data_IF_734623170523
#
_entry.id   IF_734623170523
#
_cell.length_a   1.000
_cell.length_b   1.000
_cell.length_c   1.000
_cell.angle_alpha   90.00
_cell.angle_beta   90.00
_cell.angle_gamma   90.00
#
_symmetry.space_group_name_H-M   'P 1'
#
loop_
_entity.id
_entity.type
_entity.pdbx_description
1 polymer ?
#
# COMPACT_ATOMS: atom_id res chain seq x y z
N UNK A 1 18.07 0.48 6.14
CA UNK A 1 18.81 -0.92 6.90
C UNK A 1 18.82 -0.56 8.19
N UNK A 2 19.14 -1.44 8.92
CA UNK A 2 19.11 -1.27 10.40
C UNK A 2 19.87 -2.78 10.57
N UNK A 3 20.62 -2.44 12.13
CA UNK A 3 21.55 -3.76 12.39
C UNK A 3 20.15 -4.20 13.61
N UNK A 4 20.20 -5.46 13.74
CA UNK A 4 18.95 -6.35 14.82
C UNK A 4 19.30 -7.31 15.52
N UNK A 5 19.04 -7.72 16.58
CA UNK A 5 18.95 -8.71 17.38
C UNK A 5 18.09 -9.16 17.31
N UNK A 6 17.72 -10.65 17.19
CA UNK A 6 16.49 -11.51 17.25
C UNK A 6 15.53 -11.19 15.90
N UNK A 7 15.81 -10.66 14.96
CA UNK A 7 14.87 -10.61 14.38
C UNK A 7 14.82 -11.58 12.57
N UNK A 8 13.89 -12.44 12.76
CA UNK A 8 14.87 -13.94 12.30
C UNK A 8 13.59 -14.05 11.54
N UNK A 9 12.49 -13.50 11.78
CA UNK A 9 11.12 -13.32 10.59
C UNK A 9 10.73 -11.94 10.63
N UNK A 10 9.72 -11.73 9.36
CA UNK A 10 9.35 -10.94 8.95
C UNK A 10 7.62 -10.15 10.13
N UNK A 11 8.29 -9.07 10.50
CA UNK A 11 7.28 -8.66 12.01
C UNK A 11 6.54 -7.55 11.21
N UNK A 12 5.25 -7.41 11.27
CA UNK A 12 4.69 -6.28 11.31
C UNK A 12 3.87 -5.86 12.27
N UNK A 13 4.08 -4.41 12.31
CA UNK A 13 3.70 -3.31 13.64
C UNK A 13 2.33 -2.83 13.04
N UNK A 14 1.46 -2.71 14.35
CA UNK A 14 0.31 -2.08 14.18
C UNK A 14 0.04 -1.31 14.99
N UNK A 15 -1.23 -0.57 15.48
CA UNK A 15 -1.56 0.66 15.88
C UNK A 15 -1.26 1.91 15.50
N UNK A 16 -2.38 3.01 16.69
CA UNK A 16 -2.27 4.22 15.79
C UNK A 16 -1.16 5.28 16.95
N UNK A 17 -0.51 4.49 17.66
CA UNK A 17 0.95 5.21 17.78
C UNK A 17 2.00 4.68 17.10
N UNK A 18 1.89 3.62 16.28
CA UNK A 18 2.87 3.22 15.86
C UNK A 18 2.92 3.44 13.93
N UNK A 19 1.54 3.42 13.26
CA UNK A 19 1.69 3.83 11.83
C UNK A 19 -0.02 3.84 12.09
N UNK A 20 -0.89 5.15 11.75
CA UNK A 20 -2.25 4.72 12.18
C UNK A 20 -2.59 4.94 10.76
N UNK A 21 -3.84 3.68 10.50
CA UNK A 21 -4.58 3.55 9.13
C UNK A 21 -3.48 2.44 8.17
N UNK A 22 -2.40 2.78 8.70
CA UNK A 22 -1.43 1.53 8.00
C UNK A 22 -0.50 0.29 8.90
N UNK A 23 0.67 0.16 8.86
CA UNK A 23 1.39 -0.72 9.53
C UNK A 23 3.17 -0.19 9.47
N UNK A 24 4.11 -0.37 10.30
CA UNK A 24 5.21 -0.63 10.60
C UNK A 24 5.59 -1.99 9.96
N UNK A 25 6.92 -2.08 10.06
CA UNK A 25 7.28 -3.15 9.46
C UNK A 25 8.98 -3.32 9.94
N UNK A 26 9.15 -4.85 10.09
CA UNK A 26 11.32 -5.27 10.27
C UNK A 26 11.09 -6.18 9.35
N UNK A 27 11.71 -6.42 8.36
CA UNK A 27 12.13 -7.59 7.01
C UNK A 27 13.63 -7.85 6.90
N UNK A 28 13.54 -9.11 7.55
CA UNK A 28 15.17 -9.63 7.62
C UNK A 28 15.24 -9.86 6.21
N UNK A 29 16.66 -9.14 6.24
CA UNK A 29 17.39 -9.29 4.49
C UNK A 29 18.84 -10.54 4.86
N UNK A 30 19.41 -10.37 6.01
CA UNK A 30 20.59 -11.00 6.14
C UNK A 30 20.69 -11.48 7.88
N UNK A 31 21.38 -12.22 8.29
CA UNK A 31 21.85 -12.29 9.69
C UNK A 31 22.22 -11.09 10.80
N UNK A 32 21.24 -10.24 11.20
CA UNK A 32 21.68 -9.11 11.80
C UNK A 32 21.63 -7.81 11.43
N UNK A 33 20.30 -8.38 10.42
CA UNK A 33 20.05 -6.94 9.29
C UNK A 33 19.05 -6.96 9.40
N UNK A 34 18.20 -6.00 8.77
CA UNK A 34 16.34 -5.90 8.40
C UNK A 34 16.50 -4.20 7.54
N UNK A 35 15.40 -4.60 7.01
CA UNK A 35 14.55 -3.13 6.43
C UNK A 35 13.40 -3.17 7.46
N UNK A 36 13.76 -1.68 8.13
CA UNK A 36 12.85 -1.12 8.91
C UNK A 36 12.49 0.11 7.97
N UNK A 37 10.79 0.32 8.02
CA UNK A 37 9.78 0.82 7.35
C UNK A 37 8.38 1.30 8.17
N UNK A 38 7.70 1.88 7.77
CA UNK A 38 6.44 2.38 7.68
C UNK A 38 5.99 2.82 7.19
N UNK A 39 4.21 3.06 6.99
CA UNK A 39 3.54 3.97 5.60
C UNK A 39 2.67 4.42 6.77
N UNK A 40 2.40 6.24 6.32
CA UNK A 40 2.33 6.85 7.53
C UNK A 40 1.12 8.06 6.13
N UNK A 41 0.12 8.48 6.65
CA UNK A 41 -0.67 10.07 6.08
C UNK A 41 0.61 10.92 5.93
N UNK A 42 0.82 11.27 7.64
CA UNK A 42 1.44 12.37 7.47
C UNK A 42 2.54 12.08 8.51
N UNK A 43 3.27 13.11 8.42
CA UNK A 43 4.59 13.07 9.35
C UNK A 43 5.31 12.09 9.60
N UNK A 44 5.82 11.31 8.20
CA UNK A 44 6.45 9.96 8.09
C UNK A 44 7.82 10.13 8.58
N UNK A 45 8.74 11.23 8.73
CA UNK A 45 10.38 11.24 8.85
C UNK A 45 10.03 10.77 10.89
N UNK A 46 9.11 11.88 11.32
CA UNK A 46 9.08 11.96 13.04
C UNK A 46 8.46 10.55 13.63
N UNK A 47 7.14 9.94 12.54
CA UNK A 47 6.68 8.80 13.28
C UNK A 47 8.22 7.52 12.91
N UNK A 48 8.50 7.90 11.78
CA UNK A 48 9.55 6.99 11.38
C UNK A 48 11.01 6.91 12.84
N UNK A 49 11.39 8.04 13.33
CA UNK A 49 12.36 8.37 14.53
C UNK A 49 11.37 7.20 15.61
N UNK A 50 10.37 7.71 15.69
CA UNK A 50 9.48 7.24 16.96
C UNK A 50 9.40 5.70 17.04
N UNK A 51 9.35 4.73 15.87
CA UNK A 51 9.07 3.41 15.41
C UNK A 51 10.38 2.98 16.25
N UNK A 52 11.78 3.74 15.69
CA UNK A 52 12.93 3.16 15.32
C UNK A 52 13.76 3.22 16.80
N UNK A 53 13.09 4.58 17.74
CA UNK A 53 13.28 4.84 19.08
C UNK A 53 13.24 3.65 19.70
N UNK A 54 11.83 3.42 19.47
CA UNK A 54 10.83 1.88 20.59
C UNK A 54 11.63 0.64 19.94
N UNK A 55 11.51 0.46 18.70
CA UNK A 55 12.52 -0.63 18.64
C UNK A 55 13.94 -0.77 19.20
N UNK A 56 14.47 0.31 19.06
CA UNK A 56 16.10 0.10 19.68
C UNK A 56 16.06 0.04 21.32
N UNK A 57 14.67 0.80 22.40
CA UNK A 57 14.61 0.43 23.86
C UNK A 57 13.87 -0.83 23.90
N UNK A 58 13.86 -1.28 23.17
CA UNK A 58 13.11 -3.23 23.42
C UNK A 58 14.51 -4.04 22.49
N UNK A 59 15.23 -3.33 22.21
CA UNK A 59 17.00 -4.10 22.04
C UNK A 59 16.95 -5.13 20.70
N UNK A 60 15.68 -4.75 20.02
CA UNK A 60 15.64 -5.27 18.69
C UNK A 60 16.33 -4.68 17.65
N UNK A 61 16.70 -3.10 17.50
CA UNK A 61 17.59 -2.75 16.65
C UNK A 61 18.53 -2.32 17.62
N UNK A 62 19.67 -2.35 16.93
CA UNK A 62 20.97 -2.11 17.53
C UNK A 62 21.65 -0.73 17.04
N UNK A 63 21.82 -0.92 15.70
CA UNK A 63 22.05 0.43 14.79
C UNK A 63 21.20 1.10 13.55
N UNK A 64 21.17 2.09 13.31
CA UNK A 64 20.70 2.61 11.91
C UNK A 64 21.83 2.43 11.15
N UNK A 65 21.87 2.25 9.96
CA UNK A 65 22.67 1.85 9.32
C UNK A 65 22.89 2.79 8.08
N UNK A 66 21.89 3.05 7.29
CA UNK A 66 21.27 3.97 6.43
C UNK A 66 20.47 5.08 6.89
N UNK A 67 20.24 6.06 6.15
CA UNK A 67 19.24 7.19 6.88
C UNK A 67 17.92 6.69 6.00
N UNK A 68 17.21 6.76 6.58
CA UNK A 68 15.49 6.86 6.02
C UNK A 68 15.42 7.14 4.64
N UNK A 69 15.07 7.45 3.83
CA UNK A 69 14.15 7.38 2.50
C UNK A 69 12.54 7.61 2.69
N UNK A 70 12.44 8.79 2.20
CA UNK A 70 10.70 8.93 2.07
C UNK A 70 9.82 9.39 0.62
N UNK A 71 8.63 8.36 0.47
CA UNK A 71 8.76 8.48 -1.09
C UNK A 71 6.53 8.07 -0.91
N UNK A 72 5.63 8.95 -1.97
CA UNK A 72 4.44 8.62 -1.61
C UNK A 72 4.03 7.15 -2.74
N UNK A 73 3.32 6.85 -1.97
CA UNK A 73 2.66 5.61 -2.57
C UNK A 73 1.08 5.63 -2.65
N UNK A 74 1.13 5.24 -4.25
CA UNK A 74 -0.48 5.39 -4.94
C UNK A 74 -1.39 4.61 -4.09
N UNK A 75 -2.55 4.76 -4.07
CA UNK A 75 -3.68 4.25 -3.52
C UNK A 75 -4.99 4.22 -4.36
N UNK A 76 -4.70 4.30 -5.85
CA UNK A 76 -5.84 4.66 -6.65
C UNK A 76 -5.15 4.93 -8.15
N UNK A 77 -5.01 3.77 -8.81
CA UNK A 77 -4.99 4.22 -10.30
C UNK A 77 -5.14 5.70 -10.93
N UNK A 78 -4.41 6.16 -11.77
CA UNK A 78 -5.43 6.96 -12.83
C UNK A 78 -6.54 6.71 -13.40
N UNK A 79 -7.56 7.93 -13.57
CA UNK A 79 -8.34 7.27 -14.56
C UNK A 79 -8.06 7.29 -15.86
N UNK A 80 -7.02 7.50 -16.53
CA UNK A 80 -6.06 7.25 -17.85
C UNK A 80 -4.94 7.06 -18.00
N UNK A 81 -4.70 5.93 -18.34
CA UNK A 81 -3.19 5.36 -18.57
C UNK A 81 -2.38 5.86 -19.53
N UNK A 82 -3.11 6.46 -20.83
CA UNK A 82 -2.40 6.47 -21.82
C UNK A 82 -3.40 7.50 -22.66
N UNK A 83 -2.16 8.02 -23.90
CA UNK A 83 -2.84 9.31 -24.47
C UNK A 83 -1.67 9.23 -26.08
N UNK A 84 -1.75 9.66 -26.97
CA UNK A 84 -1.31 9.72 -28.54
C UNK A 84 0.54 9.47 -27.81
N UNK A 85 0.80 8.50 -28.27
CA UNK A 85 2.56 8.12 -28.14
C UNK A 85 2.68 7.99 -26.59
N UNK A 86 1.76 7.69 -26.06
CA UNK A 86 2.13 7.87 -24.42
C UNK A 86 1.77 6.52 -23.65
N UNK A 87 1.96 5.70 -22.96
CA UNK A 87 1.56 4.66 -21.98
C UNK A 87 1.99 4.96 -20.70
N UNK A 88 1.27 5.20 -19.73
CA UNK A 88 2.06 5.21 -17.89
C UNK A 88 1.57 4.04 -17.60
N UNK A 89 2.32 3.32 -16.34
CA UNK A 89 2.80 2.36 -15.86
C UNK A 89 3.17 2.24 -14.56
N UNK A 90 2.89 0.41 -14.00
CA UNK A 90 3.57 1.05 -12.54
C UNK A 90 2.82 1.69 -11.26
N UNK A 91 3.95 2.58 -10.96
CA UNK A 91 3.34 3.18 -9.46
C UNK A 91 3.14 5.21 -9.93
N UNK A 92 3.67 4.85 -11.24
CA UNK A 92 3.01 6.09 -11.97
C UNK A 92 1.71 6.11 -12.39
N UNK A 93 0.94 4.66 -12.65
CA UNK A 93 -0.14 5.17 -13.07
C UNK A 93 -1.11 3.95 -11.75
N UNK A 94 -0.55 4.18 -10.53
CA UNK A 94 -1.41 3.67 -9.79
C UNK A 94 -1.69 2.40 -9.39
N UNK A 95 -1.32 1.47 -10.14
CA UNK A 95 -1.07 0.38 -10.31
C UNK A 95 -0.42 -0.47 -8.87
N UNK A 96 -0.72 -0.17 -7.48
CA UNK A 96 -0.63 -0.69 -6.45
C UNK A 96 -1.47 -1.88 -5.85
N UNK A 97 -1.10 -2.25 -5.04
CA UNK A 97 -1.86 -2.83 -4.02
C UNK A 97 -2.43 -2.16 -3.01
N UNK A 98 -3.25 -1.92 -2.81
CA UNK A 98 -4.04 -0.36 -1.87
C UNK A 98 -3.70 -1.04 -0.19
N UNK A 99 -3.68 -2.16 -0.02
CA UNK A 99 -3.56 -2.87 1.48
C UNK A 99 -2.13 -2.77 2.09
N UNK A 100 -0.80 -3.09 1.27
CA UNK A 100 0.08 -3.42 1.13
C UNK A 100 1.05 -2.37 1.44
N UNK A 101 0.74 -1.68 0.00
CA UNK A 101 1.32 -0.58 -0.81
C UNK A 101 2.29 -1.60 -1.41
N UNK A 102 2.36 -2.54 -1.58
CA UNK A 102 3.21 -3.24 -2.55
C UNK A 102 2.91 -3.35 -4.17
N UNK A 103 3.84 -2.58 -5.02
CA UNK A 103 3.78 -2.01 -6.30
C UNK A 103 4.33 -3.11 -7.58
N UNK A 104 5.79 -3.84 -7.17
CA UNK A 104 6.21 -4.39 -8.04
C UNK A 104 5.85 -5.32 -8.71
N UNK A 105 4.88 -6.51 -7.88
CA UNK A 105 4.09 -7.70 -8.77
C UNK A 105 3.14 -6.74 -9.75
N UNK A 106 2.11 -6.08 -9.30
CA UNK A 106 1.01 -5.25 -10.51
C UNK A 106 1.81 -4.64 -11.44
N UNK A 107 3.53 -3.74 -11.20
CA UNK A 107 3.74 -3.43 -11.96
C UNK A 107 4.50 -4.23 -12.97
N UNK A 108 4.62 -5.35 -12.70
CA UNK A 108 5.37 -6.27 -13.51
C UNK A 108 4.17 -6.54 -14.76
N UNK A 109 2.84 -7.49 -13.75
CA UNK A 109 1.71 -7.64 -14.96
C UNK A 109 1.20 -6.31 -15.83
N UNK A 110 1.35 -5.01 -15.03
CA UNK A 110 0.74 -4.07 -16.08
C UNK A 110 1.94 -3.54 -17.26
N UNK A 111 2.84 -4.21 -16.84
CA UNK A 111 3.99 -4.09 -17.67
C UNK A 111 4.45 -4.67 -18.94
N UNK A 112 3.94 -6.43 -18.93
CA UNK A 112 3.73 -7.50 -19.68
C UNK A 112 2.61 -6.72 -20.48
N UNK A 113 1.65 -6.39 -20.31
CA UNK A 113 0.10 -5.99 -21.21
C UNK A 113 0.51 -4.76 -21.97
N UNK A 114 1.61 -3.56 -21.53
CA UNK A 114 1.65 -2.28 -22.01
C UNK A 114 2.59 -3.09 -23.32
N UNK A 115 3.61 -4.08 -22.99
CA UNK A 115 4.89 -4.26 -24.11
C UNK A 115 4.08 -4.78 -24.78
N UNK A 116 3.01 -5.72 -25.04
CA UNK A 116 2.29 -6.56 -25.70
C UNK A 116 0.86 -5.78 -26.96
N UNK A 117 0.90 -4.33 -26.19
CA UNK A 117 -0.15 -3.36 -26.26
C UNK A 117 0.70 -2.29 -27.24
N UNK A 118 2.07 -1.89 -27.19
CA UNK A 118 2.56 -1.33 -27.57
C UNK A 118 3.38 -2.11 -29.07
N UNK A 119 4.20 -3.47 -28.87
CA UNK A 119 4.44 -4.39 -29.83
C UNK A 119 3.23 -4.04 -31.20
N UNK A 120 2.09 -4.48 -30.98
CA UNK A 120 1.11 -4.83 -31.92
C UNK A 120 0.82 -2.82 -32.55
N UNK A 121 1.13 -2.12 -31.82
CA UNK A 121 0.89 -0.62 -32.25
C UNK A 121 1.95 0.05 -32.90
N UNK A 122 3.00 -0.43 -32.55
CA UNK A 122 4.28 0.00 -33.35
C UNK A 122 4.17 -0.98 -34.33
N UNK A 123 4.20 -2.08 -34.71
CA UNK A 123 3.70 -2.99 -36.33
C UNK A 123 3.28 -2.62 -37.19
N UNK A 124 2.04 -1.78 -36.33
CA UNK A 124 1.09 -1.06 -37.57
C UNK A 124 1.14 0.40 -37.37
N UNK A 125 1.96 1.23 -36.95
CA UNK A 125 2.27 2.31 -36.86
C UNK A 125 1.69 3.07 -36.63
N UNK A 126 0.51 2.74 -35.69
CA UNK A 126 -0.62 3.15 -34.87
C UNK A 126 -0.44 3.70 -33.47
N UNK A 127 0.20 4.33 -32.82
CA UNK A 127 0.30 5.25 -31.75
C UNK A 127 -0.65 5.99 -31.48
N UNK A 128 -1.55 6.36 -32.05
CA UNK A 128 -2.58 7.13 -31.31
C UNK A 128 -3.58 6.57 -30.01
N UNK A 129 -3.97 7.57 -29.37
CA UNK A 129 -4.56 6.88 -28.02
C UNK A 129 -6.12 6.24 -28.11
N UNK A 130 -6.47 6.25 -29.60
CA UNK A 130 -7.58 5.65 -29.81
C UNK A 130 -6.95 3.68 -30.48
N UNK A 131 -5.91 4.02 -30.60
CA UNK A 131 -5.01 2.75 -30.27
C UNK A 131 -4.80 1.89 -29.23
N UNK A 132 -3.97 2.49 -28.32
CA UNK A 132 -3.69 2.47 -27.07
C UNK A 132 -4.32 2.21 -26.21
N UNK A 133 -5.57 2.95 -26.40
CA UNK A 133 -6.81 2.30 -25.22
C UNK A 133 -6.76 0.63 -25.01
N UNK A 134 -6.62 -0.27 -25.71
CA UNK A 134 -6.32 -1.46 -25.26
C UNK A 134 -5.69 -1.84 -24.18
N UNK A 135 -4.19 -1.26 -24.09
CA UNK A 135 -3.51 -1.52 -22.83
C UNK A 135 -4.40 -1.36 -21.34
N UNK A 136 -5.30 0.25 -21.48
CA UNK A 136 -5.98 0.50 -20.43
C UNK A 136 -6.92 -0.37 -20.45
N UNK A 137 -7.47 -1.10 -21.08
CA UNK A 137 -8.79 -2.51 -21.33
C UNK A 137 -8.20 -3.28 -20.68
N UNK A 138 -7.02 -3.73 -21.08
CA UNK A 138 -6.64 -5.33 -20.49
C UNK A 138 -5.83 -5.02 -19.15
N UNK A 139 -5.16 -3.69 -18.85
CA UNK A 139 -4.50 -4.40 -17.28
C UNK A 139 -5.43 -3.72 -16.39
N UNK A 140 -6.61 -2.96 -16.89
CA UNK A 140 -7.88 -3.34 -15.72
C UNK A 140 -8.67 -4.49 -15.63
N UNK A 141 -8.82 -5.24 -16.71
CA UNK A 141 -9.78 -6.31 -16.67
C UNK A 141 -9.10 -7.34 -15.75
N UNK A 142 -7.63 -7.02 -16.05
CA UNK A 142 -6.58 -7.86 -14.88
C UNK A 142 -6.54 -7.44 -13.67
N UNK A 143 -6.67 -5.96 -12.95
CA UNK A 143 -6.30 -5.73 -11.70
C UNK A 143 -7.41 -5.03 -11.17
N UNK A 144 -8.31 -4.08 -12.03
CA UNK A 144 -9.37 -3.49 -11.44
C UNK A 144 -10.23 -4.13 -9.96
N UNK A 145 -10.88 -5.52 -9.79
CA UNK A 145 -11.11 -5.83 -9.19
C UNK A 145 -10.15 -5.48 -7.81
N UNK A 146 -8.82 -6.58 -8.14
CA UNK A 146 -8.24 -6.66 -6.86
C UNK A 146 -8.06 -4.96 -6.35
N UNK A 147 -7.91 -3.93 -7.08
CA UNK A 147 -7.47 -2.39 -6.47
C UNK A 147 -8.94 -1.94 -6.05
N UNK A 148 -10.17 -2.15 -6.44
CA UNK A 148 -11.21 -1.81 -5.68
C UNK A 148 -11.71 -2.81 -4.24
N UNK A 149 -11.44 -3.77 -4.84
CA UNK A 149 -11.88 -4.45 -3.24
C UNK A 149 -10.25 -4.47 -2.03
N UNK A 150 -9.02 -3.82 -2.74
CA UNK A 150 -8.39 -3.45 -1.62
C UNK A 150 -8.08 -2.45 -0.91
N UNK A 151 -8.58 -1.35 -1.80
CA UNK A 151 -8.75 0.05 -1.42
C UNK A 151 -9.94 0.13 -0.37
N UNK A 152 -11.17 -0.64 -0.65
CA UNK A 152 -12.79 -0.52 -0.01
C UNK A 152 -12.13 -1.21 1.57
N UNK A 153 -11.52 -2.72 1.43
CA UNK A 153 -11.00 -3.16 2.99
C UNK A 153 -9.85 -2.32 3.32
N UNK A 154 -9.20 -1.30 2.46
CA UNK A 154 -8.14 -0.47 3.65
C UNK A 154 -9.02 0.97 3.97
N UNK A 155 -9.78 1.27 3.25
CA UNK A 155 -10.82 1.97 3.92
C UNK A 155 -11.05 1.87 4.87
N UNK A 156 -11.56 0.43 5.49
CA UNK A 156 -12.49 -0.01 6.60
C UNK A 156 -10.83 -0.09 7.72
N UNK A 157 -10.24 -0.28 7.30
CA UNK A 157 -8.75 -0.70 8.30
C UNK A 157 -8.52 0.32 8.66
N UNK A 158 -8.52 1.88 7.71
CA UNK A 158 -8.21 2.57 8.16
C UNK A 158 -9.27 3.30 9.78
N UNK A 159 -10.09 2.94 9.76
CA UNK A 159 -11.52 3.21 10.90
C UNK A 159 -11.29 2.64 12.15
N UNK A 160 -10.58 1.19 11.75
CA UNK A 160 -10.06 0.33 12.84
C UNK A 160 -9.33 1.11 14.48
N UNK A 161 -9.78 0.77 15.56
CA UNK A 161 -8.93 1.26 16.71
C UNK A 161 -8.37 -0.19 17.25
N UNK A 162 -6.92 0.58 18.02
CA UNK A 162 -6.49 -0.83 18.39
C UNK A 162 -7.31 -1.84 18.97
N UNK A 163 -8.43 -1.77 19.86
CA UNK A 163 -9.10 -2.90 20.73
C UNK A 163 -9.66 -3.16 19.32
N UNK A 164 -10.16 -2.88 18.30
CA UNK A 164 -11.01 -3.58 17.13
C UNK A 164 -9.86 -4.63 16.20
N UNK A 165 -8.35 -3.65 16.22
CA UNK A 165 -7.31 -4.85 15.44
C UNK A 165 -6.85 -5.63 16.26
N UNK A 166 -6.67 -5.72 17.77
CA UNK A 166 -7.05 -6.62 18.85
C UNK A 166 -7.65 -7.52 18.98
N UNK A 167 -9.04 -6.96 18.46
CA UNK A 167 -10.07 -8.81 18.63
C UNK A 167 -9.51 -9.28 17.56
N UNK A 168 -9.58 -8.38 16.55
CA UNK A 168 -9.69 -9.21 15.32
C UNK A 168 -8.44 -10.24 15.27
N UNK A 169 -7.02 -9.73 15.49
CA UNK A 169 -6.02 -11.10 15.78
C UNK A 169 -6.25 -11.62 16.87
N UNK A 170 -6.36 -11.59 17.93
CA UNK A 170 -7.25 -13.19 18.76
C UNK A 170 -8.38 -13.68 18.18
N UNK A 171 -9.22 -12.91 17.68
CA UNK A 171 -10.37 -13.82 17.20
C UNK A 171 -9.74 -15.12 15.99
N UNK A 172 -8.97 -14.48 15.00
CA UNK A 172 -8.23 -15.68 13.83
C UNK A 172 -7.11 -16.34 14.34
N UNK A 173 -6.89 -15.62 15.42
CA UNK A 173 -5.71 -16.72 16.09
C UNK A 173 -6.34 -18.15 17.34
N UNK A 174 -7.42 -18.15 17.51
CA UNK A 174 -8.06 -18.66 18.16
C UNK A 174 -9.26 -19.51 17.98
N UNK A 175 -9.22 -19.13 16.77
CA UNK A 175 -10.79 -19.95 16.22
C UNK A 175 -10.31 -20.81 14.39
N UNK A 176 -8.88 -20.72 14.21
CA UNK A 176 -8.47 -21.99 13.41
C UNK A 176 -8.37 -21.10 12.16
N UNK A 177 -8.86 -19.92 11.83
CA UNK A 177 -8.58 -19.13 10.91
C UNK A 177 -7.79 -19.02 10.50
N UNK A 178 -6.48 -18.60 10.75
CA UNK A 178 -5.49 -18.24 10.25
C UNK A 178 -4.60 -19.64 9.29
N UNK A 179 -5.00 -20.61 10.26
CA UNK A 179 -4.68 -21.58 9.55
C UNK A 179 -5.86 -22.79 8.13
N UNK A 180 -6.67 -22.27 8.27
CA UNK A 180 -7.79 -22.40 7.02
C UNK A 180 -7.22 -21.22 5.77
N UNK A 181 -6.78 -20.82 6.44
CA UNK A 181 -6.74 -19.09 5.26
C UNK A 181 -4.96 -19.64 4.41
N UNK A 182 -4.66 -20.31 5.56
CA UNK A 182 -2.77 -20.94 5.09
C UNK A 182 -3.26 -21.97 3.65
N UNK A 183 -3.83 -22.76 4.40
CA UNK A 183 -4.31 -23.89 3.32
C UNK A 183 -5.32 -23.63 2.57
N UNK A 184 -6.09 -22.51 2.10
CA UNK A 184 -6.81 -22.35 1.36
C UNK A 184 -6.30 -21.95 0.00
N UNK A 185 -6.51 -22.64 -0.88
CA UNK A 185 -6.25 -22.24 -2.44
C UNK A 185 -6.56 -21.49 -3.37
N UNK A 186 -7.47 -20.81 -2.45
CA UNK A 186 -7.95 -19.45 -3.31
C UNK A 186 -7.26 -18.44 -2.44
N UNK A 187 -6.85 -18.47 -1.62
CA UNK A 187 -5.70 -17.36 -0.75
C UNK A 187 -4.21 -17.46 -1.67
N UNK A 188 -3.86 -16.36 -2.36
CA UNK A 188 -2.74 -15.54 -2.74
C UNK A 188 -2.12 -14.31 -2.26
N UNK A 189 -0.85 -14.23 -1.95
CA UNK A 189 0.18 -13.20 -1.55
C UNK A 189 0.05 -12.29 -1.90
N UNK A 190 -0.18 -12.42 -3.33
CA UNK A 190 -1.00 -11.12 -4.50
C UNK A 190 -1.98 -10.88 -4.88
N UNK A 191 -3.07 -11.91 -5.06
CA UNK A 191 -4.89 -11.65 -5.29
C UNK A 191 -4.75 -11.48 -3.82
N UNK A 192 -5.50 -10.40 -3.38
CA UNK A 192 -5.64 -9.90 -1.89
C UNK A 192 -7.25 -10.43 -1.84
N UNK A 193 -8.37 -10.28 -2.88
CA UNK A 193 -9.94 -9.94 -2.82
C UNK A 193 -10.63 -11.43 -2.18
N UNK A 194 -9.95 -12.37 -2.50
CA UNK A 194 -10.08 -14.06 -1.91
C UNK A 194 -10.40 -13.47 -0.43
N UNK A 195 -9.28 -13.59 0.02
CA UNK A 195 -8.82 -13.69 1.56
C UNK A 195 -9.67 -12.51 2.26
N UNK A 196 -9.72 -10.88 1.64
CA UNK A 196 -10.31 -10.13 2.46
C UNK A 196 -12.69 -10.61 2.26
N UNK A 197 -12.40 -11.20 1.36
CA UNK A 197 -14.15 -11.87 0.75
C UNK A 197 -14.43 -13.00 1.91
N UNK A 198 -13.26 -14.01 2.48
CA UNK A 198 -13.21 -14.86 3.52
C UNK A 198 -13.46 -14.42 4.99
N UNK A 199 -12.71 -12.80 4.90
CA UNK A 199 -12.22 -12.51 6.41
C UNK A 199 -14.15 -11.70 6.52
N UNK A 200 -14.24 -11.10 5.68
CA UNK A 200 -15.77 -10.32 5.73
C UNK A 200 -17.13 -11.23 5.77
N UNK A 201 -16.68 -12.70 5.39
CA UNK A 201 -18.00 -13.79 5.44
C UNK A 201 -17.71 -14.36 6.78
N UNK A 202 -16.53 -14.47 7.48
CA UNK A 202 -16.75 -14.76 8.23
C UNK A 202 -17.11 -14.65 9.79
N UNK A 203 -18.00 -15.43 10.64
CA UNK A 203 -18.96 -15.17 10.92
C UNK A 203 -18.60 -13.95 12.36
N UNK A 204 -17.01 -14.24 13.25
CA UNK A 204 -16.66 -13.77 14.39
C UNK A 204 -16.14 -12.38 13.55
N UNK A 205 -15.50 -12.65 13.03
CA UNK A 205 -14.18 -11.70 12.25
C UNK A 205 -14.99 -10.33 11.39
N UNK A 206 -15.83 -10.75 10.54
CA UNK A 206 -16.62 -10.25 9.56
C UNK A 206 -17.96 -9.77 10.73
N UNK A 207 -18.56 -9.94 11.81
CA UNK A 207 -19.24 -9.40 12.78
C UNK A 207 -18.13 -8.08 13.13
N UNK A 208 -17.32 -8.60 13.99
CA UNK A 208 -16.70 -6.94 14.56
C UNK A 208 -16.29 -5.59 13.41
N UNK A 209 -15.64 -6.51 11.88
CA UNK A 209 -15.93 -5.01 10.56
C UNK A 209 -17.30 -4.89 10.67
N UNK A 210 -18.45 -5.64 10.96
CA UNK A 210 -19.73 -4.53 10.74
C UNK A 210 -20.23 -3.95 11.94
N UNK A 211 -19.34 -3.64 13.30
CA UNK A 211 -19.71 -3.03 13.96
C UNK A 211 -18.87 -1.35 13.54
N UNK A 212 -18.22 -1.75 12.63
CA UNK A 212 -17.39 -0.32 12.21
C UNK A 212 -18.11 0.12 11.45
N UNK A 213 -18.93 1.29 11.40
CA UNK A 213 -20.46 2.13 10.70
C UNK A 213 -19.77 2.07 9.38
N UNK A 214 -20.24 1.66 8.06
CA UNK A 214 -20.15 1.59 7.07
C UNK A 214 -20.40 2.98 6.16
N UNK A 215 -21.46 3.58 6.71
CA UNK A 215 -21.68 4.91 6.52
C UNK A 215 -20.42 6.08 6.86
N UNK A 216 -19.93 5.95 7.37
CA UNK A 216 -18.70 6.62 8.26
C UNK A 216 -17.47 6.25 7.21
N UNK A 217 -17.49 5.26 6.63
CA UNK A 217 -15.92 4.79 6.17
C UNK A 217 -16.64 5.00 4.19
N UNK A 218 -17.95 5.63 4.13
CA UNK A 218 -18.01 5.87 2.71
C UNK A 218 -18.32 7.78 2.53
N UNK A 219 -18.61 8.18 3.97
CA UNK A 219 -18.44 9.37 3.68
C UNK A 219 -17.71 10.47 3.80
N UNK A 220 -16.69 10.04 4.91
CA UNK A 220 -15.16 10.46 4.98
C UNK A 220 -14.84 10.62 3.38
N UNK A 221 -14.89 11.89 2.95
CA UNK A 221 -13.86 12.30 1.61
C UNK A 221 -12.18 12.22 2.14
N UNK A 222 -11.45 11.18 2.01
CA UNK A 222 -10.21 11.89 1.63
C UNK A 222 -9.76 13.01 1.30
N UNK A 223 -8.67 13.83 1.93
CA UNK A 223 -8.26 14.88 1.49
C UNK A 223 -7.98 15.29 0.08
N UNK A 224 -9.10 15.98 -0.66
CA UNK A 224 -8.64 16.35 -2.06
C UNK A 224 -7.28 16.42 -2.58
N UNK A 225 -7.19 16.13 -3.33
CA UNK A 225 -5.57 16.08 -4.17
C UNK A 225 -5.02 17.59 -3.77
N UNK A 226 -5.69 18.36 -3.96
CA UNK A 226 -5.58 19.86 -3.59
C UNK A 226 -5.12 20.27 -2.43
N UNK A 227 -5.12 19.48 -1.36
CA UNK A 227 -4.55 19.81 0.45
C UNK A 227 -3.15 19.42 0.07
N UNK A 228 -3.24 18.01 -1.02
CA UNK A 228 -1.31 17.44 -0.48
C UNK A 228 -0.55 18.67 -1.13
N UNK A 229 -0.79 19.31 -2.21
CA UNK A 229 0.17 20.11 -2.85
C UNK A 229 -0.09 21.54 -2.27
N UNK A 230 0.32 21.89 -1.36
CA UNK A 230 0.53 23.61 -1.28
C UNK A 230 1.69 23.62 -1.70
N UNK A 231 2.91 24.01 -2.73
CA UNK A 231 3.97 24.65 -2.99
C UNK A 231 3.90 25.21 -1.94
N UNK A 232 5.27 25.13 -0.99
CA UNK A 232 6.03 26.06 -0.14
C UNK A 232 6.34 27.64 -0.62
N UNK A 233 6.20 28.74 -0.15
CA UNK A 233 6.38 29.77 -0.26
C UNK A 233 7.37 30.59 -0.85
N UNK A 234 7.98 30.28 -1.90
CA UNK A 234 9.00 30.38 -2.88
C UNK A 234 10.22 31.76 -1.97
N UNK A 235 11.18 31.67 -1.18
CA UNK A 235 12.23 32.52 -0.92
C UNK A 235 12.69 33.75 -1.87
N UNK A 236 11.80 34.56 -1.96
CA UNK A 236 11.65 35.72 -2.19
C UNK A 236 12.97 35.90 -2.88
N UNK A 237 13.59 36.25 -3.83
CA UNK A 237 14.69 37.00 -4.41
C UNK A 237 15.45 38.22 -3.68
N UNK A 238 15.95 38.63 -2.91
CA UNK A 238 16.43 39.80 -2.07
C UNK A 238 17.83 40.56 -3.76
N UNK A 239 16.59 41.00 -4.33
CA UNK A 239 17.55 42.16 -5.43
C UNK A 239 18.14 42.60 -4.56
N UNK A 240 19.21 42.74 -4.57
CA UNK A 240 20.11 44.72 -4.30
C UNK A 240 20.22 45.20 -5.28
N UNK A 241 19.59 45.98 -5.50
CA UNK A 241 20.32 46.80 -6.42
C UNK A 241 21.02 48.11 -5.62
N UNK A 242 21.45 48.23 -5.13
CA UNK A 242 22.97 49.99 -5.99
C UNK A 242 24.33 49.43 -6.17
#
# INVERSE_FOLDING_TARGET
LVETDGVDEVEVYLGRDVAPGFFAWLVPTQPGYALAGLMVRKNAPERFGRFIAARQAEGKITEQVNKPVCWGIPLRPLRKTYTDRVLVVGDAAGQVKPTTGGGIFYSLLASEVASEALQQALLEDQLSANRLRAYQKEWKDLLSKELEVGYSARRVFEYLGDNQISSLIHQASHNGFIAELAASPDVSFDWHSSMIGKIMGHPTLGGVLRLVNPLLARMARGPEPSEVFSPEPSLAESGTRV
#
